data_IF_514181991779
#
_entry.id   IF_514181991779
#
_cell.length_a   1.000
_cell.length_b   1.000
_cell.length_c   1.000
_cell.angle_alpha   90.00
_cell.angle_beta   90.00
_cell.angle_gamma   90.00
#
_symmetry.space_group_name_H-M   'P 1'
#
loop_
_entity.id
_entity.type
_entity.pdbx_description
1 polymer ?
#
# COMPACT_ATOMS: atom_id res chain seq x y z
N UNK A 1 11.33 -0.66 41.45
CA UNK A 1 11.77 0.83 40.82
C UNK A 1 12.57 0.50 39.98
N UNK A 2 12.95 -0.09 38.63
CA UNK A 2 13.75 -0.62 38.01
C UNK A 2 13.23 -0.25 36.44
N UNK A 3 12.96 1.28 36.00
CA UNK A 3 12.16 1.25 34.86
C UNK A 3 12.33 2.81 34.44
N UNK A 4 13.10 3.50 34.27
CA UNK A 4 13.44 4.52 33.84
C UNK A 4 14.61 5.27 33.21
N UNK A 5 15.26 4.16 32.46
CA UNK A 5 16.24 3.94 31.31
C UNK A 5 16.30 3.70 30.48
N UNK A 6 14.76 3.59 29.22
CA UNK A 6 15.15 4.15 27.73
C UNK A 6 15.44 5.18 28.12
N UNK A 7 16.39 4.99 26.91
CA UNK A 7 17.10 6.61 26.91
C UNK A 7 15.77 7.76 26.09
N UNK A 8 15.81 8.66 25.95
CA UNK A 8 14.89 9.55 25.17
C UNK A 8 15.25 9.23 23.45
N UNK A 9 16.84 8.81 23.27
CA UNK A 9 16.04 8.38 21.49
C UNK A 9 15.73 6.90 21.48
N UNK A 10 15.89 5.97 22.41
CA UNK A 10 14.85 5.08 21.98
C UNK A 10 13.53 5.27 21.76
N UNK A 11 12.87 6.02 22.71
CA UNK A 11 10.95 6.57 22.73
C UNK A 11 11.45 7.39 22.00
N UNK A 12 12.28 8.56 21.12
CA UNK A 12 12.35 8.70 19.39
C UNK A 12 11.96 8.36 18.45
N UNK A 13 12.83 7.12 18.15
CA UNK A 13 12.99 6.04 17.35
C UNK A 13 11.96 4.97 17.29
N UNK A 14 11.26 4.85 18.50
CA UNK A 14 9.62 4.03 18.23
C UNK A 14 8.13 5.10 18.10
N UNK A 15 8.55 6.58 18.42
CA UNK A 15 7.57 7.36 17.92
C UNK A 15 7.91 7.56 15.73
N UNK A 16 8.90 7.17 15.86
CA UNK A 16 9.06 6.97 14.49
C UNK A 16 8.75 6.10 13.79
N UNK A 17 9.43 4.67 14.21
CA UNK A 17 8.99 3.38 13.75
C UNK A 17 7.02 3.71 14.14
N UNK A 18 6.54 3.97 15.06
CA UNK A 18 5.14 4.05 14.40
C UNK A 18 4.09 4.36 13.44
N UNK A 19 5.40 5.91 13.18
CA UNK A 19 4.75 6.68 12.21
C UNK A 19 4.74 6.26 11.10
N UNK A 20 5.97 5.32 10.85
CA UNK A 20 6.10 4.46 9.57
C UNK A 20 5.28 3.36 9.21
N UNK A 21 4.48 2.64 10.64
CA UNK A 21 3.45 1.81 10.50
C UNK A 21 2.49 2.49 10.03
N UNK A 22 2.08 3.36 10.54
CA UNK A 22 0.66 4.13 9.88
C UNK A 22 1.01 4.72 8.76
N UNK A 23 1.65 5.58 8.29
CA UNK A 23 1.87 5.76 6.83
C UNK A 23 1.70 4.75 5.76
N UNK A 24 2.22 2.96 6.24
CA UNK A 24 2.24 2.09 5.64
C UNK A 24 1.42 1.50 5.63
N UNK A 25 0.22 1.21 6.24
CA UNK A 25 -1.59 1.28 6.63
C UNK A 25 -1.95 2.06 5.23
N UNK A 26 -2.19 3.80 5.69
CA UNK A 26 -1.99 4.08 4.43
C UNK A 26 -1.91 3.92 3.05
N UNK A 27 -0.87 3.67 3.08
CA UNK A 27 -0.01 3.87 1.59
C UNK A 27 -0.93 2.36 1.09
N UNK A 28 -1.30 1.01 1.58
CA UNK A 28 -1.85 -0.04 1.41
C UNK A 28 -3.22 0.51 1.12
N UNK A 29 -3.95 0.62 2.22
CA UNK A 29 -5.57 1.69 2.12
C UNK A 29 -5.47 2.38 0.65
N UNK A 30 -4.80 3.27 0.21
CA UNK A 30 -4.77 3.80 -1.23
C UNK A 30 -4.52 2.44 -2.20
N UNK A 31 -3.67 1.70 -2.15
CA UNK A 31 -3.30 1.11 -2.90
C UNK A 31 -4.18 -0.03 -3.38
N UNK A 32 -4.46 -0.49 -2.70
CA UNK A 32 -6.03 -1.18 -2.87
C UNK A 32 -7.30 -0.94 -3.67
N UNK A 33 -7.82 0.68 -2.94
CA UNK A 33 -8.72 1.30 -3.88
C UNK A 33 -7.79 1.52 -5.19
N UNK A 34 -7.03 2.20 -5.61
CA UNK A 34 -6.30 2.43 -6.71
C UNK A 34 -6.96 1.12 -7.40
N UNK A 35 -6.38 0.37 -7.42
CA UNK A 35 -6.33 -0.70 -8.25
C UNK A 35 -7.42 -1.57 -8.61
N UNK A 36 -8.43 -1.14 -7.74
CA UNK A 36 -9.91 -1.57 -8.05
C UNK A 36 -10.43 -0.48 -8.85
N UNK A 37 -10.25 0.92 -8.82
CA UNK A 37 -10.36 1.89 -9.48
C UNK A 37 -10.06 1.54 -11.00
N UNK A 38 -8.64 1.20 -11.10
CA UNK A 38 -8.12 1.14 -12.44
C UNK A 38 -8.48 0.32 -13.10
N UNK A 39 -8.79 -1.03 -12.54
CA UNK A 39 -9.28 -2.31 -12.78
C UNK A 39 -10.66 -1.59 -13.73
N UNK A 40 -11.48 -1.30 -13.16
CA UNK A 40 -13.31 -0.80 -13.49
C UNK A 40 -12.67 0.67 -14.75
N UNK A 41 -12.12 1.17 -14.54
CA UNK A 41 -12.14 2.52 -15.57
C UNK A 41 -11.31 1.59 -17.12
N UNK A 42 -10.30 0.94 -17.08
CA UNK A 42 -10.28 -0.18 -18.08
C UNK A 42 -10.98 -1.13 -18.42
N UNK A 43 -11.88 -1.60 -17.39
CA UNK A 43 -13.24 -2.31 -17.98
C UNK A 43 -13.98 -1.77 -18.62
N UNK A 44 -14.47 -0.45 -18.01
CA UNK A 44 -15.55 0.74 -18.95
C UNK A 44 -14.84 0.85 -20.57
N UNK A 45 -13.88 1.02 -20.11
CA UNK A 45 -13.01 1.23 -21.89
C UNK A 45 -13.16 0.32 -22.77
N UNK A 46 -12.48 -0.90 -22.18
CA UNK A 46 -12.63 -1.93 -23.39
C UNK A 46 -14.40 -2.42 -23.51
N UNK A 47 -14.94 -2.23 -22.72
CA UNK A 47 -16.39 -2.76 -22.86
C UNK A 47 -17.21 -1.95 -23.90
N UNK A 48 -16.95 -0.68 -23.60
CA UNK A 48 -17.55 0.40 -24.48
C UNK A 48 -17.41 0.84 -25.77
N UNK A 49 -15.84 -0.16 -25.76
CA UNK A 49 -15.58 0.02 -26.86
C UNK A 49 -14.63 1.11 -27.69
N UNK A 50 -14.58 2.42 -26.38
CA UNK A 50 -14.26 3.57 -26.65
C UNK A 50 -13.10 4.03 -26.96
N UNK A 51 -12.25 3.25 -26.27
CA UNK A 51 -10.65 3.11 -26.56
C UNK A 51 -10.31 1.42 -26.10
N UNK A 52 -10.54 0.39 -26.92
CA UNK A 52 -10.06 -0.92 -26.42
C UNK A 52 -8.97 -1.07 -26.17
N UNK A 53 -7.76 -0.43 -26.49
CA UNK A 53 -6.02 -0.92 -26.51
C UNK A 53 -6.11 -0.46 -25.06
N UNK A 54 -6.51 0.88 -24.47
CA UNK A 54 -5.99 1.71 -23.44
C UNK A 54 -6.80 1.06 -22.30
N UNK A 55 -8.11 0.69 -22.68
CA UNK A 55 -8.76 -0.31 -21.90
C UNK A 55 -8.09 -1.46 -21.46
N UNK A 56 -7.76 -2.78 -21.91
CA UNK A 56 -6.98 -3.74 -21.86
C UNK A 56 -5.47 -3.05 -21.33
N UNK A 57 -5.19 -2.27 -21.57
CA UNK A 57 -3.78 -2.04 -20.88
C UNK A 57 -4.16 -1.90 -19.56
N UNK A 58 -5.07 -0.70 -18.95
CA UNK A 58 -5.32 0.14 -17.64
C UNK A 58 -5.91 -1.26 -16.84
N UNK A 59 -6.13 -2.47 -17.07
CA UNK A 59 -7.17 -3.57 -16.74
C UNK A 59 -5.90 -4.40 -16.20
N UNK A 60 -4.91 -4.75 -17.17
CA UNK A 60 -3.57 -5.58 -17.00
C UNK A 60 -3.32 -4.51 -15.73
N UNK A 61 -2.57 -3.10 -15.88
CA UNK A 61 -1.89 -1.96 -14.64
C UNK A 61 -2.67 -2.62 -13.32
N UNK A 62 -3.85 -2.50 -13.47
CA UNK A 62 -4.83 -2.59 -11.96
C UNK A 62 -4.95 -3.56 -11.25
N UNK A 63 -4.80 -4.98 -12.49
CA UNK A 63 -4.35 -6.00 -11.64
C UNK A 63 -2.85 -6.68 -11.20
N UNK A 64 -2.31 -6.01 -12.19
CA UNK A 64 -0.54 -5.80 -11.65
C UNK A 64 -0.53 -4.93 -10.51
N UNK A 65 -1.00 -3.94 -9.99
CA UNK A 65 -1.38 -2.99 -8.87
C UNK A 65 -1.83 -3.80 -7.90
N UNK A 66 -2.67 -4.68 -8.16
CA UNK A 66 -3.36 -5.65 -6.75
C UNK A 66 -2.70 -6.83 -6.42
N UNK A 67 -1.80 -6.83 -7.27
CA UNK A 67 -0.36 -8.33 -7.26
C UNK A 67 0.49 -7.48 -6.27
N UNK A 68 0.76 -6.55 -6.39
CA UNK A 68 1.95 -5.50 -5.70
C UNK A 68 1.54 -5.46 -4.46
N UNK A 69 0.31 -4.45 -4.40
CA UNK A 69 -0.18 -4.42 -2.91
C UNK A 69 -0.75 -5.63 -1.91
N UNK A 70 -0.68 -6.57 -2.81
CA UNK A 70 -1.71 -8.25 -2.32
C UNK A 70 -0.02 -8.67 -1.36
N UNK A 71 1.00 -8.66 -2.21
CA UNK A 71 2.55 -8.72 -1.99
C UNK A 71 2.84 -8.09 -1.10
N UNK A 72 2.70 -6.82 -0.47
CA UNK A 72 3.08 -6.09 0.17
C UNK A 72 2.35 -6.30 1.88
N UNK A 73 1.01 -6.78 1.60
CA UNK A 73 -0.18 -6.83 2.67
C UNK A 73 0.56 -8.19 3.39
N UNK A 74 0.97 -9.10 2.24
CA UNK A 74 1.38 -10.65 2.88
C UNK A 74 3.08 -10.60 3.56
N UNK A 75 3.87 -9.78 3.17
CA UNK A 75 5.16 -9.36 3.50
C UNK A 75 5.31 -7.88 4.29
N UNK A 76 4.46 -7.40 4.91
CA UNK A 76 5.03 -6.32 5.75
C UNK A 76 6.09 -6.06 5.89
N UNK A 77 6.84 -4.53 5.85
CA UNK A 77 8.01 -4.47 6.50
C UNK A 77 7.84 -4.72 8.33
N UNK A 78 8.59 -4.99 8.91
CA UNK A 78 9.37 -4.99 10.10
C UNK A 78 9.64 -3.38 10.39
N UNK A 79 8.52 -2.02 11.02
CA UNK A 79 9.31 -1.38 11.87
C UNK A 79 8.92 -1.72 13.34
N UNK A 80 10.38 -2.51 13.27
CA UNK A 80 10.38 -2.45 14.92
C UNK A 80 12.04 -2.82 15.34
N UNK A 81 12.06 -1.40 15.96
CA UNK A 81 13.66 -1.49 16.26
C UNK A 81 14.03 -2.74 17.74
N UNK A 82 14.94 -3.74 16.93
CA UNK A 82 15.24 -5.35 17.25
C UNK A 82 15.49 -5.27 18.90
#
# INVERSE_FOLDING_TARGET
MQGVLLSPLLDFANLIAAYFAEIWDFLIFIGRISAVIVVLVGAILWFTEVNCSKGKSLVMSGVLLAIIVQYFVTYPPGFILG
#
